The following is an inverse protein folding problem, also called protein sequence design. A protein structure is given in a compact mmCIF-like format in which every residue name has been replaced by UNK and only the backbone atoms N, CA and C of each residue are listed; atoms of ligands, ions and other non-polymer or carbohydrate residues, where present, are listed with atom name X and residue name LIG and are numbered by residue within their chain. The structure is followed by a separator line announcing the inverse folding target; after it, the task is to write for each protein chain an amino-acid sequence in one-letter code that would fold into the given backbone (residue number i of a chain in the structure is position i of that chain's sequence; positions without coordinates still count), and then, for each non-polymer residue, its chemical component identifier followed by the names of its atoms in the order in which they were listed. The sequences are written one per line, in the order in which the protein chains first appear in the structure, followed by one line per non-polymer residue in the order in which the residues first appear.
data_IF_792665872094
#
_entry.id   IF_792665872094
#
_cell.length_a   1.000
_cell.length_b   1.000
_cell.length_c   1.000
_cell.angle_alpha   90.00
_cell.angle_beta   90.00
_cell.angle_gamma   90.00
#
_symmetry.space_group_name_H-M   'P 1'
#
loop_
_entity.id
_entity.type
_entity.pdbx_description
1 polymer ?
#
# COMPACT_ATOMS: atom_id res chain seq x y z
N UNK A 1 0.94 -0.06 12.37
CA UNK A 1 2.41 0.03 12.51
C UNK A 1 2.89 -1.03 11.39
N UNK A 2 2.77 -2.66 11.48
CA UNK A 2 3.27 -3.39 10.50
C UNK A 2 2.24 -2.92 8.94
N UNK A 3 1.15 -2.46 8.56
CA UNK A 3 0.74 -1.83 7.54
C UNK A 3 1.89 -0.52 6.93
N UNK A 4 2.18 0.37 7.56
CA UNK A 4 2.70 1.43 7.58
C UNK A 4 4.35 1.03 7.04
N UNK A 5 4.72 -0.03 7.94
CA UNK A 5 6.07 -0.72 7.49
C UNK A 5 6.58 -1.30 6.21
N UNK A 6 4.98 -2.21 5.49
CA UNK A 6 4.98 -2.96 4.58
C UNK A 6 5.01 -2.01 3.34
N UNK A 7 3.86 -0.88 3.64
CA UNK A 7 3.96 -0.34 1.80
C UNK A 7 5.02 0.66 1.78
N UNK A 8 5.66 1.53 2.97
CA UNK A 8 6.95 1.86 2.48
C UNK A 8 8.13 1.18 2.48
N UNK A 9 8.39 0.01 2.98
CA UNK A 9 9.25 -0.69 2.58
C UNK A 9 9.32 -1.29 0.86
N UNK A 10 7.76 -1.46 0.54
CA UNK A 10 7.80 -2.06 -1.13
C UNK A 10 8.20 -0.72 -1.61
N UNK A 11 7.59 0.36 -1.72
CA UNK A 11 8.14 1.66 -2.59
C UNK A 11 9.38 2.06 -2.02
N UNK A 12 10.15 1.97 -1.33
CA UNK A 12 10.80 2.29 -1.14
C UNK A 12 12.26 1.23 -1.55
N UNK A 13 11.83 0.05 -1.55
CA UNK A 13 12.67 -1.31 -2.69
C UNK A 13 12.41 -1.11 -4.22
N UNK A 14 11.72 -0.52 -4.35
CA UNK A 14 11.01 -0.10 -5.89
C UNK A 14 12.10 1.23 -6.52
N UNK A 15 12.01 1.89 -5.39
CA UNK A 15 12.43 3.57 -6.03
C UNK A 15 13.56 4.22 -5.51
N UNK A 16 14.95 2.78 -4.60
CA UNK A 16 16.12 3.38 -4.52
C UNK A 16 16.89 2.37 -5.29
N UNK A 17 17.59 3.59 -5.65
CA UNK A 17 19.07 2.97 -6.83
C UNK A 17 20.01 2.17 -5.73
N UNK A 18 20.36 2.85 -4.41
CA UNK A 18 21.30 2.58 -3.38
C UNK A 18 20.59 2.49 -2.30
N UNK A 19 21.09 1.54 -1.39
CA UNK A 19 20.49 1.05 0.10
C UNK A 19 20.99 2.34 0.95
N UNK A 20 20.20 3.04 1.57
CA UNK A 20 20.02 4.41 2.56
C UNK A 20 20.70 3.63 3.78
N UNK A 21 20.83 5.03 4.41
CA UNK A 21 21.69 4.85 5.75
C UNK A 21 20.60 4.14 6.68
N UNK A 22 20.14 3.42 7.83
CA UNK A 22 18.84 3.33 8.53
C UNK A 22 18.25 4.11 8.82
N UNK A 23 18.84 5.07 9.65
CA UNK A 23 17.83 6.48 9.84
C UNK A 23 16.97 6.90 8.36
N UNK A 24 17.76 7.34 7.46
CA UNK A 24 17.03 7.80 6.48
C UNK A 24 16.15 6.44 5.50
N UNK A 25 16.43 5.29 5.67
CA UNK A 25 15.50 4.15 5.19
C UNK A 25 14.13 3.95 6.27
N UNK A 26 14.23 4.53 7.39
CA UNK A 26 13.15 4.45 8.76
C UNK A 26 12.57 5.59 8.03
N UNK A 27 13.07 7.18 7.68
CA UNK A 27 11.93 8.28 7.39
C UNK A 27 11.73 7.93 6.13
N UNK A 28 11.66 7.33 4.87
CA UNK A 28 11.28 6.99 3.90
C UNK A 28 9.79 6.20 4.31
N UNK A 29 10.18 4.72 4.88
CA UNK A 29 9.39 3.70 5.28
C UNK A 29 7.67 4.38 5.83
N UNK A 30 8.34 5.14 7.07
CA UNK A 30 7.61 5.55 7.86
C UNK A 30 6.62 6.95 7.03
N UNK A 31 7.25 7.74 6.69
CA UNK A 31 7.07 8.76 5.65
C UNK A 31 5.20 8.30 4.69
N UNK A 32 5.82 7.56 4.18
CA UNK A 32 4.79 7.25 3.33
C UNK A 32 3.34 6.47 3.41
N UNK A 33 3.51 5.45 4.50
CA UNK A 33 2.19 4.79 5.20
C UNK A 33 2.08 5.55 6.24
N UNK A 34 2.92 6.64 6.76
CA UNK A 34 1.62 7.80 7.40
C UNK A 34 1.15 8.37 7.15
N UNK A 35 1.49 8.96 5.74
CA UNK A 35 1.09 10.10 4.66
C UNK A 35 -0.57 9.25 4.20
N UNK A 36 -0.29 8.21 3.98
CA UNK A 36 -1.39 7.31 3.39
C UNK A 36 -2.67 6.82 4.14
N UNK A 37 -2.35 6.23 5.38
CA UNK A 37 -3.14 6.12 6.48
C UNK A 37 -3.77 7.46 7.35
N UNK A 38 -3.11 8.27 7.73
CA UNK A 38 -3.10 9.47 7.98
C UNK A 38 -3.85 10.46 7.58
N UNK A 39 -4.05 10.68 6.64
CA UNK A 39 -4.57 11.47 5.27
C UNK A 39 -6.23 10.94 5.45
N UNK A 40 -6.40 9.84 5.43
CA UNK A 40 -7.96 8.86 5.63
C UNK A 40 -8.25 8.78 6.49
N UNK A 41 -7.67 8.83 8.22
CA UNK A 41 -8.04 9.20 9.46
C UNK A 41 -8.55 10.53 9.93
N UNK A 42 -7.51 11.33 9.08
CA UNK A 42 -7.62 12.98 9.17
C UNK A 42 -8.81 13.97 8.38
N UNK A 43 -8.82 13.18 7.19
CA UNK A 43 -9.83 13.69 6.24
C UNK A 43 -11.50 13.36 6.41
N UNK A 44 -11.49 11.96 6.31
CA UNK A 44 -12.57 11.44 6.55
C UNK A 44 -13.00 10.11 7.85
N UNK A 45 -12.85 10.82 9.41
CA UNK A 45 -12.51 9.64 10.07
C UNK A 45 -13.18 8.08 10.48
N UNK A 46 -15.12 8.72 10.10
CA UNK A 46 -15.73 7.80 10.18
C UNK A 46 -15.79 6.58 8.99
N UNK A 47 -15.74 7.80 7.55
CA UNK A 47 -15.50 6.85 6.39
C UNK A 47 -14.14 5.49 6.72
N UNK A 48 -13.38 5.86 7.08
CA UNK A 48 -11.91 5.32 7.20
C UNK A 48 -12.06 4.30 8.51
N UNK A 49 -13.07 4.60 8.97
CA UNK A 49 -12.65 3.65 10.59
C UNK A 49 -13.94 2.62 10.38
N UNK A 50 -15.10 3.07 9.49
CA UNK A 50 -16.13 2.03 9.71
C UNK A 50 -15.95 0.62 8.83
N UNK A 51 -15.15 0.19 8.41
CA UNK A 51 -14.45 -0.95 8.02
C UNK A 51 -13.62 -1.98 9.26
N UNK A 52 -12.90 -1.19 10.22
CA UNK A 52 -13.00 -1.86 11.38
C UNK A 52 -14.03 -2.08 11.95
N UNK A 53 -14.95 -0.84 12.33
CA UNK A 53 -15.91 -1.11 13.53
C UNK A 53 -16.78 -2.14 12.98
N UNK A 54 -17.20 -2.96 11.33
CA UNK A 54 -17.84 -3.74 10.98
C UNK A 54 -17.30 -5.03 11.37
N UNK A 55 -15.78 -4.87 11.33
CA UNK A 55 -14.87 -6.41 11.62
C UNK A 55 -15.06 -6.63 13.14
N UNK A 56 -15.02 -5.92 13.89
CA UNK A 56 -15.39 -6.43 15.59
C UNK A 56 -16.26 -6.30 15.70
N UNK A 57 -17.92 -6.21 14.90
CA UNK A 57 -19.22 -6.71 14.95
C UNK A 57 -20.30 -5.42 15.70
N UNK A 58 -19.35 -4.21 15.30
CA UNK A 58 -19.80 -2.69 15.42
C UNK A 58 -20.56 -2.16 14.78
N UNK A 59 -21.61 -1.34 14.68
CA UNK A 59 -22.28 -0.48 13.82
C UNK A 59 -21.00 0.74 13.50
N UNK A 60 -21.48 0.99 12.69
CA UNK A 60 -20.25 2.26 12.60
C UNK A 60 -20.67 3.79 12.85
N UNK A 61 -20.59 4.10 14.03
CA UNK A 61 -20.81 5.25 15.16
C UNK A 61 -21.03 6.48 13.68
N UNK A 62 -21.89 7.28 14.25
CA UNK A 62 -22.56 8.43 13.26
C UNK A 62 -20.68 9.70 12.98
N UNK A 63 -21.12 9.88 12.21
CA UNK A 63 -19.99 11.08 11.40
C UNK A 63 -19.54 12.01 12.40
N UNK A 64 -19.44 12.33 13.28
CA UNK A 64 -18.75 13.29 14.34
C UNK A 64 -18.10 12.70 15.47
N UNK A 65 -18.72 11.37 15.57
CA UNK A 65 -18.08 10.58 16.70
C UNK A 65 -16.78 10.27 16.83
N UNK A 66 -15.86 10.27 16.56
CA UNK A 66 -14.24 10.39 16.35
C UNK A 66 -13.22 11.31 16.11
N UNK A 67 -13.13 12.14 17.35
CA UNK A 67 -12.53 13.29 17.48
C UNK A 67 -10.80 12.43 18.12
N UNK A 68 -11.08 11.27 18.68
CA UNK A 68 -9.68 11.24 19.11
C UNK A 68 -8.95 10.44 17.48
N UNK A 69 -9.73 9.72 16.35
CA UNK A 69 -9.44 9.07 15.29
C UNK A 69 -8.68 10.14 14.78
N UNK A 70 -9.52 11.27 14.67
CA UNK A 70 -8.96 12.46 13.79
C UNK A 70 -7.76 13.31 13.88
N UNK A 71 -7.61 13.39 15.24
CA UNK A 71 -5.86 13.71 15.91
C UNK A 71 -4.73 12.86 15.70
N UNK A 72 -5.60 11.38 15.87
CA UNK A 72 -4.52 10.49 15.56
C UNK A 72 -3.85 10.27 14.11
N UNK A 73 -5.01 10.82 13.26
CA UNK A 73 -5.03 11.28 11.50
C UNK A 73 -3.75 12.06 11.94
N UNK A 74 -4.27 13.17 11.71
CA UNK A 74 -3.43 14.39 12.18
C UNK A 74 -2.48 14.29 12.53
N UNK A 75 -2.07 14.11 13.59
CA UNK A 75 -0.35 13.12 14.14
C UNK A 75 0.08 12.42 13.20
N UNK A 76 -0.37 11.53 12.48
CA UNK A 76 0.23 10.71 11.25
C UNK A 76 0.62 11.59 10.15
N UNK A 77 -0.40 13.08 9.61
CA UNK A 77 -0.02 13.17 8.70
C UNK A 77 1.03 14.18 9.02
N UNK A 78 1.37 14.71 10.28
CA UNK A 78 2.03 15.48 10.45
C UNK A 78 3.67 14.65 10.63
N UNK A 79 3.71 13.91 10.98
CA UNK A 79 4.76 13.03 11.17
C UNK A 79 5.17 11.77 9.99
N UNK A 80 4.60 11.76 9.35
CA UNK A 80 4.26 11.57 7.76
C UNK A 80 5.29 12.62 6.69
N UNK A 81 4.54 13.73 6.90
CA UNK A 81 4.85 14.55 6.35
C UNK A 81 6.50 15.12 6.38
N UNK A 82 6.97 15.49 8.07
CA UNK A 82 8.05 15.49 8.01
C UNK A 82 9.48 14.70 8.12
N UNK A 83 8.96 13.11 7.99
CA UNK A 83 9.65 12.28 7.65
C UNK A 83 10.01 12.09 6.27
N UNK A 84 8.54 12.26 5.78
CA UNK A 84 8.85 12.49 3.78
C UNK A 84 9.76 13.54 3.45
N UNK A 85 9.57 14.91 4.15
CA UNK A 85 10.63 15.98 3.71
C UNK A 85 12.11 15.72 4.49
N UNK A 86 12.26 15.11 5.28
CA UNK A 86 13.50 14.72 5.87
C UNK A 86 14.08 13.78 4.64
N UNK A 87 13.22 12.51 4.10
CA UNK A 87 13.82 11.52 3.18
C UNK A 87 13.96 12.57 1.75
N UNK A 88 13.64 13.53 1.43
CA UNK A 88 13.68 14.50 -0.05
C UNK A 88 14.90 15.29 0.21
N UNK A 89 15.29 15.91 1.60
CA UNK A 89 16.27 16.41 1.44
C UNK A 89 17.14 15.86 1.47
N UNK A 90 17.54 15.01 1.98
CA UNK A 90 18.64 13.96 1.66
C UNK A 90 18.87 13.64 0.43
N UNK A 91 17.94 13.04 -0.13
CA UNK A 91 18.03 12.55 -1.91
C UNK A 91 18.30 13.86 -2.87
N UNK A 92 18.09 15.21 -2.26
CA UNK A 92 18.30 16.36 -2.52
C UNK A 92 19.70 16.34 -2.62
N UNK A 93 20.26 16.56 -1.16
CA UNK A 93 21.56 16.60 -0.85
C UNK A 93 22.70 15.75 -1.54
N UNK A 94 21.88 14.60 -1.84
CA UNK A 94 23.41 13.46 -2.49
C UNK A 94 23.12 13.51 -3.85
N UNK A 95 22.47 14.73 -4.39
CA UNK A 95 22.00 14.96 -5.94
C UNK A 95 21.26 14.26 -6.80
N UNK A 96 20.07 13.55 -5.84
CA UNK A 96 19.33 12.81 -6.30
C UNK A 96 17.86 13.63 -6.50
N UNK A 97 17.87 14.76 -7.42
CA UNK A 97 17.36 15.79 -7.42
C UNK A 97 15.69 15.26 -7.93
N UNK A 98 16.21 14.76 -9.56
CA UNK A 98 14.64 14.23 -10.22
C UNK A 98 14.17 13.00 -9.23
N UNK A 99 15.01 12.25 -8.16
CA UNK A 99 14.08 10.93 -7.57
C UNK A 99 12.95 12.30 -6.47
N UNK A 100 14.23 13.16 -5.73
CA UNK A 100 13.21 14.09 -4.97
C UNK A 100 12.27 14.48 -5.02
N UNK A 101 11.94 15.38 -6.39
CA UNK A 101 10.88 15.49 -7.11
C UNK A 101 10.25 14.56 -7.68
N UNK A 102 10.09 13.24 -8.14
CA UNK A 102 9.12 11.99 -7.73
C UNK A 102 8.33 11.83 -6.75
N UNK A 103 9.37 11.74 -5.69
CA UNK A 103 8.80 11.44 -4.35
C UNK A 103 7.92 12.37 -3.74
N UNK A 104 8.27 13.63 -4.34
CA UNK A 104 6.98 15.05 -3.47
C UNK A 104 6.08 14.78 -4.81
N UNK A 105 5.87 14.66 -5.69
CA UNK A 105 4.57 14.38 -6.97
C UNK A 105 3.80 13.61 -6.46
N UNK A 106 4.67 12.40 -5.64
CA UNK A 106 3.82 10.76 -5.68
C UNK A 106 2.96 11.61 -4.42
N UNK A 107 3.59 11.95 -3.15
CA UNK A 107 3.36 11.74 -1.82
C UNK A 107 1.63 13.08 -2.10
N UNK A 108 2.49 14.40 -3.24
CA UNK A 108 1.17 15.28 -3.02
C UNK A 108 -0.02 14.33 -3.62
N UNK A 109 0.27 13.53 -5.00
CA UNK A 109 -0.88 13.13 -5.65
C UNK A 109 -1.87 11.87 -4.94
N UNK A 110 -0.84 11.28 -3.63
CA UNK A 110 -1.67 10.70 -2.58
C UNK A 110 -2.25 11.00 -1.48
N UNK A 111 -1.84 12.52 -1.45
CA UNK A 111 -2.69 13.35 -0.52
C UNK A 111 -3.63 13.64 -0.98
N UNK A 112 -3.65 14.18 -1.78
CA UNK A 112 -4.45 14.36 -2.79
C UNK A 112 -5.86 13.24 -3.42
N UNK A 113 -5.15 12.35 -3.87
CA UNK A 113 -6.57 11.29 -3.81
C UNK A 113 -6.96 10.95 -2.59
N UNK A 114 -6.36 10.86 -1.26
CA UNK A 114 -7.11 10.51 -0.53
C UNK A 114 -7.96 11.52 0.46
N UNK A 115 -7.36 12.63 0.14
CA UNK A 115 -8.11 13.67 0.75
C UNK A 115 -9.27 14.28 0.20
N UNK A 116 -9.23 14.15 -0.90
CA UNK A 116 -10.22 15.43 -1.91
C UNK A 116 -11.09 13.68 -2.44
N UNK A 117 -11.62 12.28 -2.20
CA UNK A 117 -12.09 11.65 -2.64
C UNK A 117 -12.85 11.04 -1.20
N UNK A 118 -13.53 9.95 -1.49
CA UNK A 118 -13.62 8.83 -0.39
C UNK A 118 -12.25 8.11 0.03
N UNK A 119 -11.78 7.78 1.08
CA UNK A 119 -10.67 7.68 1.65
C UNK A 119 -10.29 6.09 1.29
N UNK A 120 -11.52 5.33 1.14
CA UNK A 120 -10.88 3.53 0.86
C UNK A 120 -11.18 3.57 -0.61
N UNK A 121 -11.39 4.67 -1.62
CA UNK A 121 -11.35 4.94 -2.91
C UNK A 121 -10.24 5.32 -3.10
N UNK A 122 -9.55 6.41 -2.47
CA UNK A 122 -8.13 6.69 -2.16
C UNK A 122 -6.67 6.19 -2.38
N UNK A 123 -6.98 5.36 -1.14
CA UNK A 123 -6.06 4.60 -0.36
C UNK A 123 -6.27 3.00 -1.53
N UNK A 124 -7.77 2.49 -2.39
CA UNK A 124 -7.09 1.60 -3.13
C UNK A 124 -7.12 2.22 -4.52
N UNK A 125 -6.64 3.15 -4.56
CA UNK A 125 -6.18 3.97 -6.02
C UNK A 125 -4.26 3.75 -5.84
N UNK A 126 -3.78 4.55 -4.64
CA UNK A 126 -2.55 4.06 -4.37
C UNK A 126 -2.29 2.82 -4.37
N UNK A 127 -2.98 1.96 -4.02
CA UNK A 127 -2.35 0.42 -3.73
C UNK A 127 -2.37 -0.31 -5.30
N UNK A 128 -3.29 0.07 -5.56
CA UNK A 128 -3.13 -0.55 -7.30
C UNK A 128 -2.06 0.24 -8.15
N UNK A 129 -2.47 1.70 -8.46
CA UNK A 129 -1.54 2.49 -9.09
C UNK A 129 -0.23 2.73 -8.93
N UNK A 130 0.39 2.40 -7.53
CA UNK A 130 1.65 2.97 -6.98
C UNK A 130 2.09 1.18 -6.54
N UNK A 131 1.58 0.62 -5.00
CA UNK A 131 2.20 -0.44 -4.28
C UNK A 131 2.13 -1.50 -4.86
N UNK A 132 0.89 -2.41 -5.74
CA UNK A 132 0.59 -3.44 -6.51
C UNK A 132 1.62 -2.91 -7.67
N UNK A 133 1.82 -2.21 -8.74
CA UNK A 133 1.58 -2.13 -9.55
C UNK A 133 3.48 -2.45 -9.72
N UNK A 134 4.27 -1.48 -8.72
CA UNK A 134 6.03 -1.81 -8.33
C UNK A 134 5.54 -3.56 -8.28
N UNK A 135 4.89 -3.65 -7.38
CA UNK A 135 5.45 -5.27 -7.09
C UNK A 135 5.33 -6.16 -8.24
N UNK A 136 4.03 -5.78 -9.08
CA UNK A 136 3.97 -6.43 -10.40
C UNK A 136 5.34 -6.06 -11.36
N UNK A 137 5.72 -4.66 -11.55
CA UNK A 137 7.02 -4.89 -12.46
C UNK A 137 8.59 -5.59 -11.30
N UNK A 138 8.57 -5.16 -10.34
CA UNK A 138 9.57 -5.99 -9.81
C UNK A 138 9.68 -7.46 -10.04
N UNK A 139 8.35 -8.36 -9.96
CA UNK A 139 8.58 -9.80 -10.43
C UNK A 139 8.39 -10.01 -11.70
N UNK A 140 7.96 -9.08 -12.30
CA UNK A 140 8.11 -8.60 -14.35
C UNK A 140 10.02 -8.17 -14.70
N UNK A 141 10.85 -8.31 -13.94
CA UNK A 141 11.81 -7.94 -13.93
C UNK A 141 12.78 -8.92 -13.00
N UNK A 142 12.35 -9.86 -12.52
CA UNK A 142 12.99 -11.20 -12.13
C UNK A 142 13.07 -12.95 -12.74
N UNK A 143 13.82 -12.69 -13.60
CA UNK A 143 13.58 -13.95 -14.12
C UNK A 143 13.86 -15.43 -14.08
N UNK A 144 13.98 -15.35 -12.69
CA UNK A 144 13.50 -17.01 -12.26
C UNK A 144 12.31 -17.18 -11.85
N UNK A 145 11.35 -16.08 -11.80
CA UNK A 145 9.68 -16.10 -11.61
C UNK A 145 8.83 -16.28 -12.70
N UNK A 146 9.67 -16.14 -13.74
CA UNK A 146 8.45 -16.50 -14.93
C UNK A 146 9.05 -17.62 -15.68
N UNK A 147 8.66 -18.13 -16.38
CA UNK A 147 8.98 -19.56 -17.19
C UNK A 147 10.02 -19.97 -18.08
N UNK A 148 10.56 -20.52 -17.98
CA UNK A 148 11.41 -20.64 -19.78
C UNK A 148 11.06 -20.11 -20.70
N UNK A 149 12.19 -19.10 -21.14
CA UNK A 149 11.50 -18.31 -22.62
C UNK A 149 10.60 -17.02 -22.39
N UNK A 150 10.19 -16.47 -21.26
CA UNK A 150 9.27 -15.67 -21.31
C UNK A 150 9.78 -14.69 -21.13
N UNK A 151 11.21 -14.61 -19.91
CA UNK A 151 11.94 -13.70 -19.75
C UNK A 151 12.89 -12.80 -20.63
N UNK A 152 12.60 -13.35 -21.85
CA UNK A 152 13.42 -12.96 -23.10
C UNK A 152 12.36 -11.74 -23.73
N UNK A 153 11.22 -11.98 -23.28
CA UNK A 153 9.81 -10.91 -24.03
C UNK A 153 10.07 -9.23 -23.67
N UNK A 154 9.46 -8.46 -24.28
CA UNK A 154 8.82 -7.58 -23.83
C UNK A 154 8.17 -6.86 -22.17
N UNK A 155 8.59 -6.05 -21.75
CA UNK A 155 7.97 -5.47 -20.36
C UNK A 155 6.27 -5.99 -20.13
N UNK A 156 5.59 -6.05 -21.29
CA UNK A 156 3.92 -6.04 -21.30
C UNK A 156 3.94 -7.46 -21.60
N UNK A 157 4.87 -8.19 -22.04
CA UNK A 157 4.45 -9.53 -21.94
C UNK A 157 4.60 -10.24 -20.83
N UNK A 158 5.69 -9.88 -19.97
CA UNK A 158 6.30 -10.31 -18.72
C UNK A 158 5.13 -10.37 -17.63
N UNK A 159 4.99 -8.92 -17.55
CA UNK A 159 4.06 -8.66 -16.76
C UNK A 159 2.35 -8.95 -17.19
N UNK A 160 2.25 -9.51 -18.23
CA UNK A 160 1.21 -10.55 -18.36
C UNK A 160 1.19 -12.02 -17.92
N UNK A 161 2.69 -12.56 -18.08
CA UNK A 161 2.84 -13.66 -17.40
C UNK A 161 2.54 -13.65 -16.00
N UNK A 162 3.56 -12.38 -15.32
CA UNK A 162 3.33 -12.57 -14.03
C UNK A 162 1.73 -12.34 -13.25
N UNK A 163 0.31 -11.94 -14.17
CA UNK A 163 -1.25 -11.83 -13.81
C UNK A 163 -1.40 -12.82 -14.34
N UNK A 164 -1.08 -13.87 -15.57
CA UNK A 164 -1.62 -15.45 -15.76
C UNK A 164 -0.90 -16.28 -14.46
N UNK A 165 0.30 -16.79 -13.77
CA UNK A 165 0.45 -17.11 -13.08
C UNK A 165 -0.08 -16.59 -11.39
N UNK A 166 -0.58 -15.34 -11.45
CA UNK A 166 -1.48 -15.68 -10.03
C UNK A 166 -2.89 -15.69 -10.58
N UNK A 167 -3.05 -16.21 -11.29
CA UNK A 167 -4.65 -16.85 -11.45
C UNK A 167 -5.06 -17.67 -9.99
N UNK A 168 -4.43 -18.59 -10.24
CA UNK A 168 -4.21 -20.00 -9.48
C UNK A 168 -4.54 -19.45 -8.29
N UNK A 169 -4.15 -18.46 -7.97
CA UNK A 169 -4.03 -18.28 -6.35
C UNK A 169 -5.22 -17.24 -6.08
N UNK A 170 -5.73 -16.44 -7.33
CA UNK A 170 -6.39 -15.14 -7.25
C UNK A 170 -7.49 -15.89 -7.07
N UNK A 171 -7.96 -16.86 -8.08
CA UNK A 171 -9.61 -17.19 -8.07
C UNK A 171 -9.71 -17.74 -6.81
N UNK A 172 -9.21 -18.35 -6.44
CA UNK A 172 -9.89 -19.18 -4.91
C UNK A 172 -9.40 -18.26 -3.56
N UNK A 173 -8.95 -17.40 -4.10
CA UNK A 173 -8.53 -16.53 -3.14
C UNK A 173 -10.03 -15.56 -2.57
N UNK A 174 -10.40 -14.99 -3.86
CA UNK A 174 -11.37 -14.21 -4.57
C UNK A 174 -12.96 -15.40 -3.47
N UNK A 175 -13.02 -16.42 -4.28
CA UNK A 175 -13.95 -17.20 -4.08
C UNK A 175 -13.67 -17.35 -2.35
N UNK A 176 -13.43 -17.46 -1.49
CA UNK A 176 -12.69 -17.19 -0.09
C UNK A 176 -13.44 -16.03 0.07
N UNK A 177 -12.81 -14.91 -0.06
CA UNK A 177 -13.27 -13.64 0.27
C UNK A 177 -14.79 -13.21 -0.04
N UNK A 178 -15.58 -13.67 -0.96
CA UNK A 178 -16.96 -13.79 -1.03
C UNK A 178 -17.48 -14.65 -0.11
N UNK A 179 -16.67 -16.02 -0.17
CA UNK A 179 -17.62 -16.85 0.56
C UNK A 179 -17.54 -16.09 2.18
N UNK A 180 -16.24 -15.71 2.91
CA UNK A 180 -16.27 -15.54 4.11
C UNK A 180 -17.40 -13.99 4.14
N UNK A 181 -17.38 -12.76 3.38
CA UNK A 181 -18.18 -12.15 2.95
C UNK A 181 -19.85 -12.23 3.30
N UNK A 182 -20.54 -13.05 2.72
CA UNK A 182 -21.23 -13.89 2.69
C UNK A 182 -22.05 -14.84 3.79
N UNK A 183 -20.60 -15.00 4.09
CA UNK A 183 -21.24 -15.79 6.10
C UNK A 183 -21.27 -15.12 7.15
N UNK A 184 -20.37 -13.99 6.58
CA UNK A 184 -20.66 -12.47 7.54
C UNK A 184 -21.19 -11.92 7.79
N UNK A 185 -21.71 -11.47 6.65
CA UNK A 185 -22.78 -10.92 6.56
C UNK A 185 -24.05 -10.48 5.67
N UNK A 186 -24.05 -12.45 4.93
CA UNK A 186 -25.53 -12.25 4.41
C UNK A 186 -25.28 -12.16 3.14
N UNK A 187 -24.65 -10.58 2.90
CA UNK A 187 -24.92 -9.94 1.91
C UNK A 187 -23.42 -9.31 0.97
N UNK A 188 -23.49 -9.29 -0.22
CA UNK A 188 -22.02 -8.77 -0.79
C UNK A 188 -22.22 -7.27 -0.95
N UNK A 189 -23.09 -6.44 0.31
CA UNK A 189 -22.54 -4.99 -0.12
C UNK A 189 -21.56 -4.45 0.27
N UNK A 190 -21.00 -3.34 -0.29
CA UNK A 190 -19.50 -2.63 -0.34
C UNK A 190 -18.97 -2.26 0.78
N UNK A 191 -20.14 -2.41 2.27
CA UNK A 191 -19.43 -2.03 3.44
C UNK A 191 -18.76 -3.77 4.43
N UNK A 192 -19.60 -5.10 3.94
CA UNK A 192 -19.45 -6.14 4.19
C UNK A 192 -17.88 -6.60 3.02
N UNK A 193 -17.98 -6.25 1.82
CA UNK A 193 -17.34 -6.48 1.10
C UNK A 193 -15.80 -5.72 1.45
N UNK A 194 -15.62 -4.82 2.22
CA UNK A 194 -14.51 -3.74 1.99
C UNK A 194 -14.25 -3.82 3.76
N UNK A 195 -14.87 -4.33 4.75
CA UNK A 195 -14.62 -5.26 5.82
C UNK A 195 -14.07 -6.25 5.60
N UNK A 196 -14.36 -7.13 4.79
CA UNK A 196 -13.89 -8.72 5.04
C UNK A 196 -12.15 -8.42 3.61
N UNK A 197 -12.47 -7.61 3.03
CA UNK A 197 -11.15 -7.21 2.41
C UNK A 197 -9.75 -6.56 3.39
N UNK A 198 -10.29 -5.74 4.41
CA UNK A 198 -9.56 -5.13 5.24
C UNK A 198 -8.72 -5.93 6.00
N UNK A 199 -9.97 -7.09 6.98
CA UNK A 199 -9.22 -8.14 7.57
C UNK A 199 -8.76 -9.17 6.88
N UNK A 200 -9.16 -9.94 5.75
CA UNK A 200 -7.83 -10.61 4.66
C UNK A 200 -6.71 -9.85 4.78
N UNK A 201 -6.56 -8.21 4.72
CA UNK A 201 -5.29 -7.60 3.91
C UNK A 201 -4.69 -7.77 5.56
N UNK A 202 -5.44 -7.70 6.76
CA UNK A 202 -4.69 -7.76 8.19
C UNK A 202 -4.38 -9.11 8.85
N UNK A 203 -4.80 -10.04 7.73
CA UNK A 203 -4.35 -11.18 8.37
C UNK A 203 -2.85 -11.68 7.06
N UNK A 204 -3.36 -11.15 6.16
CA UNK A 204 -2.43 -11.62 4.72
C UNK A 204 -0.76 -10.64 5.15
N UNK A 205 -0.58 -9.74 5.66
CA UNK A 205 0.52 -8.74 5.45
C UNK A 205 1.45 -8.98 6.07
N UNK A 206 1.50 -10.10 6.97
CA UNK A 206 2.55 -10.18 7.81
C UNK A 206 3.52 -11.47 7.07
N UNK A 207 2.76 -12.51 6.71
CA UNK A 207 2.96 -13.99 6.04
C UNK A 207 3.55 -13.49 4.65
N UNK A 208 2.82 -12.54 3.73
CA UNK A 208 2.85 -11.58 2.50
C UNK A 208 4.56 -10.91 2.95
N UNK A 209 4.67 -9.75 3.54
CA UNK A 209 5.89 -9.47 3.97
C UNK A 209 7.24 -10.25 4.56
N UNK A 210 7.02 -11.44 4.80
CA UNK A 210 8.13 -12.09 5.01
C UNK A 210 8.37 -13.32 4.34
N UNK A 211 7.31 -13.28 3.42
CA UNK A 211 7.80 -14.08 1.70
C UNK A 211 8.59 -12.89 0.59
N UNK A 212 8.02 -12.20 0.88
CA UNK A 212 8.74 -10.77 -0.01
C UNK A 212 9.87 -10.64 0.11
N UNK A 213 10.51 -10.55 1.47
CA UNK A 213 11.78 -10.46 1.91
C UNK A 213 12.65 -11.63 1.38
N UNK A 214 12.62 -12.89 0.77
CA UNK A 214 13.03 -13.97 0.63
C UNK A 214 13.25 -13.35 -0.70
N UNK A 215 12.35 -13.02 -2.08
CA UNK A 215 12.68 -12.56 -3.13
C UNK A 215 14.13 -11.78 -3.66
N UNK A 216 14.50 -12.34 -4.47
CA UNK A 216 16.05 -11.85 -4.82
C UNK A 216 15.41 -10.75 -4.98
N UNK A 217 16.72 -9.71 -4.72
CA UNK A 217 16.71 -8.16 -4.97
C UNK A 217 16.57 -7.80 -6.70
N UNK A 218 15.58 -7.02 -7.14
CA UNK A 218 15.91 -6.72 -8.37
C UNK A 218 17.51 -6.00 -8.83
N UNK A 219 18.54 -7.01 -8.93
CA UNK A 219 19.56 -6.27 -9.90
C UNK A 219 19.14 -5.88 -10.69
N UNK A 220 19.44 -4.08 -10.97
CA UNK A 220 19.48 -2.92 -11.94
C UNK A 220 21.09 -3.26 -12.27
N UNK A 221 21.24 -4.08 -13.66
CA UNK A 221 22.55 -4.08 -14.15
C UNK A 221 22.60 -2.47 -14.63
#
# INVERSE_FOLDING_TARGET
VLTVIHWGLGDLDATSSRPPSRPSRMAAISGRGLLVLGVAFAASPAAAWAPFALLVGQSPPPFDAYPDVRIVGILAVIGGGIATLVWMLRRWRCGERREALCDLTEATLIVAAIGLTDPLFGIGVYFLSTHSFRHALRLASTPEVLPEGAGGGSLVRRLLWVHLLSLPLLVPTLAMLLGWCWLQFGSFGADGLTATMLGFFLITTLPHHLLGRRLPGVRRG
#
